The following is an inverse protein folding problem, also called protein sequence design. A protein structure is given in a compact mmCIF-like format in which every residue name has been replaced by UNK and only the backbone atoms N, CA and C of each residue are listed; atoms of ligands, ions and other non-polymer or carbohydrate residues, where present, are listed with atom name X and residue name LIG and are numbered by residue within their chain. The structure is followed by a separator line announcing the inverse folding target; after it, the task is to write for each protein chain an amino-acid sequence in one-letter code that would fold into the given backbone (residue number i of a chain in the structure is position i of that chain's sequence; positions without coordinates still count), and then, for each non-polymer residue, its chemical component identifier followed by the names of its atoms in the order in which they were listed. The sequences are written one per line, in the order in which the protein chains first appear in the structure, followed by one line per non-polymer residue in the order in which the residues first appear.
data_IF_349794028232
#
_entry.id   IF_349794028232
#
_cell.length_a   1.000
_cell.length_b   1.000
_cell.length_c   1.000
_cell.angle_alpha   90.00
_cell.angle_beta   90.00
_cell.angle_gamma   90.00
#
_symmetry.space_group_name_H-M   'P 1'
#
loop_
_entity.id
_entity.type
_entity.pdbx_description
1 polymer ?
#
# COMPACT_ATOMS: atom_id res chain seq x y z
N UNK A 1 -2.51 14.61 20.86
CA UNK A 1 -1.05 14.90 20.02
C UNK A 1 0.12 13.90 20.67
N UNK A 2 0.31 12.82 20.56
CA UNK A 2 1.69 12.15 21.21
C UNK A 2 2.65 13.05 20.19
N UNK A 3 3.49 13.11 20.80
CA UNK A 3 5.13 13.56 20.25
C UNK A 3 5.48 12.33 19.25
N UNK A 4 6.11 12.13 17.80
CA UNK A 4 6.54 11.24 17.59
C UNK A 4 7.82 11.56 17.94
N UNK A 5 8.67 10.66 18.26
CA UNK A 5 9.74 10.64 19.02
C UNK A 5 10.97 10.72 17.92
N UNK A 6 11.26 11.81 17.67
CA UNK A 6 12.10 12.07 16.18
C UNK A 6 13.39 11.50 16.55
N UNK A 7 14.05 10.97 17.37
CA UNK A 7 15.37 10.32 17.45
C UNK A 7 15.08 9.17 17.31
N UNK A 8 13.77 7.93 17.24
CA UNK A 8 13.80 6.65 17.10
C UNK A 8 13.88 6.54 15.32
N UNK A 9 14.26 5.88 14.74
CA UNK A 9 14.60 4.92 13.78
C UNK A 9 12.81 4.56 13.80
N UNK A 10 12.36 4.58 12.36
CA UNK A 10 10.92 4.12 11.93
C UNK A 10 11.32 2.83 10.59
N UNK A 11 10.45 1.78 11.23
CA UNK A 11 10.42 0.73 10.40
C UNK A 11 8.63 0.59 9.39
N UNK A 12 9.01 0.89 8.58
CA UNK A 12 7.34 0.55 7.34
C UNK A 12 7.66 -1.32 7.06
N UNK A 13 6.82 -2.04 7.93
CA UNK A 13 6.90 -3.52 7.49
C UNK A 13 5.58 -3.69 6.68
N UNK A 14 5.67 -4.30 5.75
CA UNK A 14 5.05 -4.99 4.08
C UNK A 14 4.09 -6.16 4.99
N UNK A 15 2.73 -6.32 5.34
CA UNK A 15 2.14 -7.46 6.12
C UNK A 15 2.38 -8.65 5.25
N UNK A 16 1.38 -8.47 4.19
CA UNK A 16 1.21 -10.00 3.73
C UNK A 16 2.58 -9.95 2.70
N UNK A 17 3.13 -11.83 3.00
CA UNK A 17 4.65 -11.93 2.57
C UNK A 17 5.87 -11.81 3.14
N UNK A 18 5.37 -11.36 4.32
CA UNK A 18 6.44 -10.87 4.90
C UNK A 18 6.37 -11.28 6.25
N UNK A 19 5.01 -10.68 7.08
CA UNK A 19 4.50 -11.66 8.60
C UNK A 19 3.99 -12.75 8.31
N UNK A 20 2.82 -13.07 7.01
CA UNK A 20 2.56 -13.96 7.29
C UNK A 20 2.25 -14.44 5.37
N UNK A 21 1.62 -15.74 5.17
CA UNK A 21 1.64 -16.29 3.78
C UNK A 21 0.08 -15.88 3.83
N UNK A 22 -0.39 -15.31 2.82
CA UNK A 22 -1.57 -14.45 2.05
C UNK A 22 -2.67 -15.91 1.43
N UNK A 23 -1.72 -17.26 1.37
CA UNK A 23 -2.42 -18.07 0.33
C UNK A 23 -3.15 -18.73 1.79
N UNK A 24 -4.19 -19.29 0.84
CA UNK A 24 -5.44 -19.79 1.56
C UNK A 24 -4.69 -21.24 1.62
N UNK A 25 -5.26 -21.33 3.50
CA UNK A 25 -4.02 -22.54 3.85
C UNK A 25 -3.44 -22.15 4.47
N UNK A 26 -2.61 -21.44 4.25
CA UNK A 26 -1.04 -20.84 4.95
C UNK A 26 -1.53 -19.15 5.64
N UNK A 27 -2.76 -18.69 5.59
CA UNK A 27 -3.14 -17.59 6.36
C UNK A 27 -3.10 -17.57 7.64
N UNK A 28 -3.21 -18.44 8.11
CA UNK A 28 -3.18 -18.36 9.92
C UNK A 28 -2.10 -18.80 10.66
N UNK A 29 -1.01 -19.10 9.94
CA UNK A 29 0.68 -18.96 10.55
C UNK A 29 1.20 -18.04 10.23
N UNK A 30 2.18 -17.19 11.18
CA UNK A 30 3.19 -16.25 10.32
C UNK A 30 4.50 -16.70 10.35
N UNK A 31 4.85 -16.05 9.52
CA UNK A 31 5.94 -16.52 9.47
C UNK A 31 7.40 -16.82 9.78
N UNK A 32 8.23 -17.51 9.79
CA UNK A 32 8.76 -18.06 11.12
C UNK A 32 10.04 -16.69 11.16
N UNK A 33 9.93 -16.60 12.70
CA UNK A 33 10.88 -15.58 13.12
C UNK A 33 10.22 -13.88 12.89
N UNK A 34 9.05 -14.09 12.43
CA UNK A 34 8.51 -12.41 12.07
C UNK A 34 7.99 -11.86 13.26
N UNK A 35 7.25 -12.64 14.15
CA UNK A 35 6.87 -12.01 15.49
C UNK A 35 7.75 -11.61 16.63
N UNK A 36 9.07 -12.46 16.38
CA UNK A 36 10.00 -12.16 17.51
C UNK A 36 10.99 -10.67 16.97
N UNK A 37 10.85 -10.70 15.41
CA UNK A 37 11.33 -9.67 14.82
C UNK A 37 10.89 -8.40 15.01
N UNK A 38 9.24 -7.98 14.95
CA UNK A 38 8.59 -7.42 14.60
C UNK A 38 8.63 -6.88 16.52
N UNK A 39 8.53 -7.69 17.29
CA UNK A 39 8.55 -7.52 18.79
C UNK A 39 9.91 -6.71 18.93
N UNK A 40 11.03 -7.51 18.89
CA UNK A 40 12.38 -6.74 18.78
C UNK A 40 12.59 -5.72 18.03
N UNK A 41 12.23 -5.18 17.17
CA UNK A 41 12.18 -3.61 16.37
C UNK A 41 10.93 -2.74 17.20
N UNK A 42 9.93 -2.94 17.87
CA UNK A 42 9.19 -1.83 18.67
C UNK A 42 9.15 -2.02 19.56
N UNK A 43 10.35 -2.42 20.48
CA UNK A 43 11.29 -2.12 21.73
C UNK A 43 12.33 -0.82 21.15
N UNK A 44 12.72 -0.67 19.96
CA UNK A 44 13.59 0.22 19.81
C UNK A 44 13.26 1.52 19.01
N UNK A 45 12.15 1.56 18.40
CA UNK A 45 11.73 1.94 16.89
C UNK A 45 10.12 1.90 17.06
N UNK A 46 9.77 2.95 16.29
CA UNK A 46 8.51 3.32 15.88
C UNK A 46 8.49 2.47 14.35
N UNK A 47 6.87 1.51 14.20
CA UNK A 47 6.84 0.18 13.30
C UNK A 47 5.42 0.57 12.97
N UNK A 48 5.02 1.07 12.06
CA UNK A 48 3.99 0.93 10.94
C UNK A 48 3.83 -0.63 10.28
N UNK A 49 2.60 -0.52 9.55
CA UNK A 49 2.12 -2.04 8.93
C UNK A 49 1.52 -1.78 7.67
N UNK A 50 2.34 -1.91 6.48
CA UNK A 50 1.24 -1.59 5.41
C UNK A 50 0.66 -2.92 4.37
N UNK A 51 0.27 -3.08 4.54
CA UNK A 51 -0.84 -3.95 3.15
C UNK A 51 -1.01 -2.68 2.45
N UNK A 52 -1.50 -3.66 0.76
CA UNK A 52 -1.07 -3.13 -1.07
C UNK A 52 -2.56 -3.34 -0.97
N UNK A 53 -3.45 -4.52 0.37
CA UNK A 53 -4.94 -4.57 -0.29
C UNK A 53 -5.64 -3.49 -0.34
N UNK A 54 -6.72 -3.06 -1.10
CA UNK A 54 -7.70 -1.55 -1.15
C UNK A 54 -8.75 -2.51 -0.30
N UNK A 55 -8.99 -3.86 -0.44
CA UNK A 55 -10.40 -4.35 0.23
C UNK A 55 -10.75 -4.66 1.49
N UNK A 56 -9.00 -4.73 2.37
CA UNK A 56 -8.82 -5.22 4.15
C UNK A 56 -8.84 -3.79 4.58
N UNK A 57 -9.61 -3.86 6.01
CA UNK A 57 -10.03 -2.88 7.10
C UNK A 57 -8.74 -3.02 7.65
N UNK A 58 -7.95 -1.91 8.33
CA UNK A 58 -6.64 -1.91 8.81
C UNK A 58 -7.41 -2.92 10.48
N UNK A 59 -8.21 -2.48 11.12
CA UNK A 59 -9.09 -3.13 12.15
C UNK A 59 -9.05 -4.86 12.21
N UNK A 60 -9.38 -5.25 11.13
CA UNK A 60 -8.91 -6.91 10.88
C UNK A 60 -8.14 -7.40 10.37
N UNK A 61 -6.88 -6.39 9.66
CA UNK A 61 -5.66 -6.86 10.03
C UNK A 61 -5.16 -6.60 10.93
N UNK A 62 -5.42 -5.41 12.32
CA UNK A 62 -4.27 -5.39 13.15
C UNK A 62 -5.04 -6.83 13.95
N UNK A 63 -6.58 -7.43 14.07
CA UNK A 63 -7.12 -8.14 14.77
C UNK A 63 -6.12 -10.00 14.09
N UNK A 64 -6.03 -9.66 12.88
CA UNK A 64 -5.80 -10.95 12.26
C UNK A 64 -3.29 -11.33 12.74
N UNK A 65 -3.15 -9.84 12.93
CA UNK A 65 -1.72 -9.95 13.09
C UNK A 65 -1.72 -10.28 14.59
N UNK A 66 -2.75 -9.86 15.32
CA UNK A 66 -2.74 -9.92 16.74
C UNK A 66 -3.24 -11.63 17.07
N UNK A 67 -4.22 -12.34 16.25
CA UNK A 67 -4.52 -13.91 16.21
C UNK A 67 -2.99 -14.68 15.65
N UNK A 68 -2.40 -14.17 15.15
CA UNK A 68 -1.13 -14.83 14.76
C UNK A 68 0.42 -14.37 15.90
N UNK A 69 -0.10 -13.62 17.06
CA UNK A 69 0.84 -13.30 17.95
C UNK A 69 1.90 -12.15 17.78
N UNK A 70 1.25 -11.03 16.68
CA UNK A 70 1.91 -9.56 17.09
C UNK A 70 1.71 -9.30 18.11
N UNK A 71 1.76 -7.67 18.37
CA UNK A 71 1.27 -7.05 19.14
C UNK A 71 0.74 -5.42 18.17
N UNK A 72 -0.27 -5.64 17.62
CA UNK A 72 -0.71 -4.22 16.72
C UNK A 72 -1.76 -3.35 17.19
N UNK A 73 -1.57 -2.27 17.00
CA UNK A 73 -2.68 -1.56 17.37
C UNK A 73 -3.40 -0.91 15.32
N UNK A 74 -4.53 -0.66 15.67
CA UNK A 74 -5.18 -0.34 14.06
C UNK A 74 -4.48 0.85 13.62
N UNK A 75 -3.73 1.87 14.73
CA UNK A 75 -3.76 2.81 14.42
C UNK A 75 -2.10 3.15 13.76
N UNK A 76 -1.52 1.65 13.84
CA UNK A 76 -0.31 1.40 13.23
C UNK A 76 -0.56 0.66 11.67
N UNK A 77 -1.85 0.51 11.68
CA UNK A 77 -1.88 -0.66 9.96
C UNK A 77 -2.48 0.43 9.28
N UNK A 78 -1.77 0.51 7.88
CA UNK A 78 -2.29 1.20 6.88
C UNK A 78 -2.72 0.16 5.60
N UNK A 79 -3.52 0.15 4.98
CA UNK A 79 -3.84 -0.43 3.33
C UNK A 79 -3.81 0.77 2.33
N UNK A 80 -3.84 0.32 1.13
CA UNK A 80 -3.68 1.36 0.10
C UNK A 80 -4.73 2.19 0.00
N UNK A 81 -5.96 1.24 0.40
CA UNK A 81 -6.99 2.20 0.36
C UNK A 81 -6.92 3.28 1.53
N UNK A 82 -6.69 3.36 3.03
CA UNK A 82 -6.02 4.05 3.48
C UNK A 82 -5.53 5.37 3.08
N UNK A 83 -4.37 4.64 2.39
CA UNK A 83 -3.18 5.59 1.79
C UNK A 83 -3.94 6.24 0.50
N UNK A 84 -4.78 6.44 -0.30
CA UNK A 84 -6.08 7.04 -1.08
C UNK A 84 -6.29 7.86 -0.48
N UNK A 85 -7.40 7.70 0.51
CA UNK A 85 -8.06 8.67 0.84
C UNK A 85 -7.22 10.01 1.99
N UNK A 86 -5.81 8.86 2.35
CA UNK A 86 -5.10 10.49 3.14
C UNK A 86 -4.96 11.25 2.08
N UNK A 87 -4.73 10.83 0.56
CA UNK A 87 -3.97 11.45 -0.51
C UNK A 87 -5.02 12.34 -1.15
N UNK A 88 -6.38 12.26 -0.51
CA UNK A 88 -7.48 12.75 -1.42
C UNK A 88 -7.63 14.06 -0.39
N UNK A 89 -7.97 13.77 0.82
CA UNK A 89 -7.99 14.92 2.61
C UNK A 89 -6.73 15.96 2.52
N UNK A 90 -5.31 15.15 2.21
CA UNK A 90 -4.11 16.52 1.81
C UNK A 90 -4.30 17.44 1.12
N UNK A 91 -4.69 17.23 -0.40
CA UNK A 91 -5.16 18.31 -0.87
C UNK A 91 -6.50 19.09 -0.87
N UNK A 92 -7.11 18.89 0.21
CA UNK A 92 -8.33 19.30 0.41
C UNK A 92 -9.33 19.47 -0.38
N UNK A 93 -9.30 18.01 -1.36
CA UNK A 93 -9.83 17.55 -2.63
C UNK A 93 -11.05 16.86 -2.47
N UNK A 94 -12.13 17.08 -3.36
CA UNK A 94 -13.53 16.19 -3.52
C UNK A 94 -12.64 14.94 -4.17
N UNK A 95 -13.06 13.58 -4.16
CA UNK A 95 -13.13 12.58 -5.17
C UNK A 95 -14.34 12.21 -5.91
N UNK A 96 -14.46 11.44 -7.21
CA UNK A 96 -15.30 10.46 -8.20
C UNK A 96 -14.95 9.21 -7.14
N UNK A 97 -15.76 8.60 -6.38
CA UNK A 97 -14.87 7.46 -5.70
C UNK A 97 -15.57 6.04 -6.17
N UNK A 98 -15.35 5.20 -7.21
CA UNK A 98 -16.00 3.70 -7.40
C UNK A 98 -14.90 2.61 -6.85
N UNK A 99 -15.44 2.19 -5.91
CA UNK A 99 -14.86 0.55 -5.24
C UNK A 99 -15.86 -0.13 -4.55
N UNK A 100 -15.80 -0.92 -4.53
CA UNK A 100 -16.12 -2.22 -3.91
C UNK A 100 -16.84 -2.27 -2.64
N UNK A 101 -17.85 -2.80 -2.33
CA UNK A 101 -18.60 -2.42 -0.77
C UNK A 101 -17.94 -2.47 0.13
N UNK A 102 -16.78 -3.38 0.05
CA UNK A 102 -15.92 -4.15 0.96
C UNK A 102 -15.00 -2.89 1.29
N UNK A 103 -14.92 -1.75 0.49
CA UNK A 103 -13.68 -0.97 0.72
C UNK A 103 -14.82 0.47 0.83
N UNK A 104 -16.04 0.68 1.24
CA UNK A 104 -16.60 1.84 1.02
C UNK A 104 -16.77 2.66 1.96
N UNK A 105 -16.73 1.91 3.01
CA UNK A 105 -16.09 2.21 4.41
C UNK A 105 -15.26 3.68 4.57
N UNK A 106 -14.43 3.87 4.02
CA UNK A 106 -13.29 4.70 3.97
C UNK A 106 -13.74 5.92 3.13
N UNK A 107 -14.50 5.95 2.42
CA UNK A 107 -14.96 7.12 1.89
C UNK A 107 -16.78 7.42 1.96
N UNK A 108 -16.90 8.13 3.45
CA UNK A 108 -18.27 7.74 4.06
C UNK A 108 -19.12 9.34 3.82
N UNK A 109 -17.68 10.17 4.18
CA UNK A 109 -18.40 11.68 3.98
C UNK A 109 -18.65 12.42 2.86
N UNK A 110 -19.95 13.41 2.95
CA UNK A 110 -20.36 13.45 1.72
C UNK A 110 -19.44 14.47 0.99
N UNK A 111 -18.14 14.83 1.62
CA UNK A 111 -16.97 15.60 0.78
C UNK A 111 -16.47 14.44 0.56
N UNK A 112 -16.27 13.42 0.45
CA UNK A 112 -15.54 12.28 -0.25
C UNK A 112 -16.53 11.60 -1.28
N UNK A 113 -17.57 11.90 -1.51
CA UNK A 113 -18.81 11.29 -2.46
C UNK A 113 -19.12 12.09 -2.99
N UNK A 114 -18.12 12.78 -4.02
CA UNK A 114 -19.49 13.58 -5.36
C UNK A 114 -20.80 13.64 -5.41
N UNK A 115 -21.79 13.99 -4.34
CA UNK A 115 -23.27 14.22 -4.28
C UNK A 115 -23.69 14.84 -6.25
N UNK A 116 -24.33 14.08 -6.46
CA UNK A 116 -24.45 14.10 -7.73
C UNK A 116 -24.50 15.29 -8.62
N UNK A 117 -23.32 15.49 -9.34
CA UNK A 117 -22.92 16.25 -10.48
C UNK A 117 -24.19 18.00 -10.31
N UNK A 118 -23.90 18.84 -8.85
CA UNK A 118 -24.93 19.96 -9.23
C UNK A 118 -23.41 20.95 -8.84
N UNK A 119 -22.19 20.75 -8.76
CA UNK A 119 -21.23 22.05 -8.45
C UNK A 119 -20.26 21.02 -9.11
N UNK A 120 -19.92 21.27 -10.76
CA UNK A 120 -18.45 20.50 -11.56
C UNK A 120 -17.44 20.95 -11.17
N UNK A 121 -17.34 22.19 -10.17
CA UNK A 121 -15.94 22.83 -9.94
C UNK A 121 -15.03 22.48 -8.86
N UNK A 122 -15.03 21.37 -8.30
CA UNK A 122 -13.81 20.93 -7.37
C UNK A 122 -13.81 19.28 -7.19
N UNK A 123 -13.67 18.56 -7.65
CA UNK A 123 -13.15 17.10 -7.66
C UNK A 123 -12.15 17.23 -8.39
N UNK A 124 -11.23 16.75 -7.85
CA UNK A 124 -9.64 17.37 -8.46
C UNK A 124 -8.98 15.77 -7.86
N UNK A 125 -9.55 14.39 -7.50
CA UNK A 125 -9.35 13.28 -7.50
C UNK A 125 -10.36 12.33 -8.54
N UNK A 126 -10.20 11.46 -8.73
CA UNK A 126 -10.46 9.88 -9.22
C UNK A 126 -9.79 8.76 -8.90
N UNK A 127 -10.88 7.73 -7.82
CA UNK A 127 -10.65 6.65 -7.06
C UNK A 127 -11.18 5.79 -7.46
N UNK A 128 -10.59 4.67 -8.55
CA UNK A 128 -11.23 3.34 -9.02
C UNK A 128 -10.43 2.10 -8.54
N UNK A 129 -11.35 1.63 -7.74
CA UNK A 129 -11.03 0.02 -7.63
C UNK A 129 -11.88 -0.94 -7.78
N UNK A 130 -12.81 -0.88 -8.61
CA UNK A 130 -14.24 -1.28 -9.03
C UNK A 130 -13.42 -2.46 -9.84
N UNK A 131 -13.70 -4.22 -10.17
CA UNK A 131 -13.37 -5.29 -10.94
C UNK A 131 -13.51 -4.74 -11.95
N UNK A 132 -13.00 -5.14 -13.26
CA UNK A 132 -12.79 -4.56 -14.34
C UNK A 132 -14.66 -5.24 -15.22
N UNK A 133 -15.35 -6.48 -14.64
CA UNK A 133 -16.45 -7.01 -15.03
C UNK A 133 -17.55 -6.00 -14.38
N UNK A 134 -17.20 -5.10 -13.53
CA UNK A 134 -17.72 -4.33 -13.13
C UNK A 134 -18.19 -2.97 -13.54
N UNK A 135 -17.03 -2.88 -14.31
CA UNK A 135 -16.68 -1.17 -15.02
C UNK A 135 -17.78 -1.09 -15.86
N UNK A 136 -18.65 -0.43 -15.37
CA UNK A 136 -19.64 -0.03 -16.82
C UNK A 136 -19.23 1.33 -17.38
N UNK A 137 -20.13 1.86 -18.68
CA UNK A 137 -20.01 3.10 -19.44
C UNK A 137 -20.48 4.42 -18.14
N UNK A 138 -21.41 3.99 -17.33
CA UNK A 138 -21.68 5.27 -16.56
C UNK A 138 -20.34 5.76 -15.23
N UNK A 139 -20.10 4.52 -14.88
CA UNK A 139 -18.47 4.86 -14.70
C UNK A 139 -17.69 5.23 -15.38
N UNK A 140 -17.34 5.02 -16.33
CA UNK A 140 -16.20 5.63 -17.39
C UNK A 140 -16.49 6.98 -17.20
N UNK A 141 -17.89 7.50 -18.48
CA UNK A 141 -17.85 8.81 -18.36
C UNK A 141 -18.16 9.50 -17.00
N UNK A 142 -18.29 9.64 -15.57
CA UNK A 142 -17.91 9.78 -14.71
C UNK A 142 -16.55 10.41 -14.30
N UNK A 143 -15.85 8.86 -14.28
CA UNK A 143 -14.48 9.13 -14.16
C UNK A 143 -14.04 10.40 -15.39
N UNK A 144 -13.80 10.12 -16.53
CA UNK A 144 -13.80 10.95 -17.64
C UNK A 144 -14.02 12.73 -17.57
N UNK A 145 -15.27 12.70 -16.98
CA UNK A 145 -15.78 14.01 -16.77
C UNK A 145 -15.12 14.62 -15.65
N UNK A 146 -15.11 14.18 -14.71
CA UNK A 146 -14.11 14.11 -13.22
C UNK A 146 -12.45 15.01 -13.65
N UNK A 147 -12.24 14.24 -14.85
CA UNK A 147 -10.54 14.12 -14.89
C UNK A 147 -10.59 15.35 -16.35
N UNK A 148 -11.50 15.50 -16.91
CA UNK A 148 -11.41 16.81 -18.03
C UNK A 148 -11.76 17.84 -17.27
N UNK A 149 -12.36 17.91 -16.48
CA UNK A 149 -13.31 19.35 -15.71
C UNK A 149 -12.33 19.88 -14.61
N UNK A 150 -11.50 19.13 -13.98
CA UNK A 150 -10.27 19.84 -13.35
C UNK A 150 -8.90 19.87 -14.01
N UNK A 151 -7.80 20.86 -14.33
CA UNK A 151 -6.75 20.72 -15.00
C UNK A 151 -5.55 20.20 -13.69
N UNK A 152 -5.97 19.95 -12.51
CA UNK A 152 -5.11 19.45 -11.89
C UNK A 152 -5.72 17.92 -11.18
N UNK A 153 -6.41 17.74 -12.17
CA UNK A 153 -6.96 15.98 -11.38
C UNK A 153 -6.09 14.65 -11.17
N UNK A 154 -6.00 14.06 -10.69
CA UNK A 154 -5.15 13.15 -10.63
C UNK A 154 -6.27 11.90 -10.50
N UNK A 155 -5.50 10.86 -11.21
CA UNK A 155 -6.74 9.01 -11.43
C UNK A 155 -5.79 8.39 -10.20
N UNK A 156 -6.69 7.86 -9.38
CA UNK A 156 -5.89 7.14 -8.43
C UNK A 156 -6.35 5.22 -8.50
N UNK A 157 -5.51 4.52 -8.96
CA UNK A 157 -5.64 2.99 -9.24
C UNK A 157 -5.60 2.24 -8.54
N UNK A 158 -6.36 1.05 -7.54
CA UNK A 158 -5.72 0.36 -7.02
C UNK A 158 -6.11 -1.50 -7.96
N UNK A 159 -4.41 -1.53 -8.34
CA UNK A 159 -4.41 -2.87 -9.33
C UNK A 159 -3.34 -3.85 -8.59
N UNK A 160 -4.28 -4.96 -8.20
CA UNK A 160 -3.68 -6.22 -7.77
C UNK A 160 -3.47 -7.07 -9.42
N UNK A 161 -2.07 -6.97 -9.83
CA UNK A 161 -2.03 -8.13 -10.86
C UNK A 161 -2.58 -9.33 -10.18
N UNK A 162 -3.25 -9.69 -11.02
CA UNK A 162 -3.36 -11.50 -11.50
C UNK A 162 -4.32 -11.36 -12.74
N UNK A 163 -4.11 -11.77 -13.73
CA UNK A 163 -4.73 -12.58 -14.74
C UNK A 163 -5.75 -13.24 -14.79
N UNK A 164 -6.86 -13.18 -14.28
CA UNK A 164 -7.97 -14.23 -14.03
C UNK A 164 -7.99 -15.06 -15.11
N UNK A 165 -6.96 -16.23 -15.95
CA UNK A 165 -7.61 -16.97 -17.00
C UNK A 165 -9.32 -17.96 -16.87
N UNK A 166 -10.54 -17.29 -17.53
CA UNK A 166 -11.49 -18.03 -17.88
C UNK A 166 -11.23 -18.36 -19.01
N UNK A 167 -10.88 -19.37 -19.21
CA UNK A 167 -10.74 -20.42 -20.44
C UNK A 167 -9.67 -20.02 -21.30
N UNK A 168 -8.43 -20.00 -20.62
CA UNK A 168 -7.10 -19.76 -20.91
C UNK A 168 -6.30 -18.15 -21.14
N UNK A 169 -7.79 -17.17 -21.23
CA UNK A 169 -6.92 -15.99 -21.63
C UNK A 169 -7.09 -15.00 -20.45
N UNK A 170 -5.97 -14.07 -21.15
CA UNK A 170 -4.96 -13.17 -20.47
C UNK A 170 -5.95 -12.06 -20.05
N UNK A 171 -6.93 -11.99 -18.81
CA UNK A 171 -7.38 -10.79 -18.10
C UNK A 171 -6.86 -9.42 -17.92
N UNK A 172 -7.05 -8.18 -18.12
CA UNK A 172 -6.11 -7.09 -17.83
C UNK A 172 -6.84 -6.76 -16.48
N UNK A 173 -5.59 -6.52 -15.58
CA UNK A 173 -5.98 -5.58 -14.53
C UNK A 173 -6.40 -4.06 -14.72
N UNK A 174 -6.96 -3.78 -13.52
CA UNK A 174 -7.39 -2.24 -13.02
C UNK A 174 -6.12 -1.32 -13.62
N UNK A 175 -4.61 -1.77 -13.54
CA UNK A 175 -3.93 -0.91 -13.72
C UNK A 175 -3.88 -0.43 -15.42
N UNK A 176 -4.32 -1.59 -16.27
CA UNK A 176 -4.10 -1.24 -17.48
C UNK A 176 -5.40 -0.32 -18.25
N UNK A 177 -6.76 -0.32 -16.85
CA UNK A 177 -7.98 0.46 -17.16
C UNK A 177 -7.58 1.59 -16.76
N UNK A 178 -7.44 1.95 -15.69
CA UNK A 178 -6.48 2.96 -15.37
C UNK A 178 -5.68 4.25 -16.39
N UNK A 179 -4.37 3.39 -16.81
CA UNK A 179 -3.18 3.44 -18.38
C UNK A 179 -4.15 4.26 -19.19
N UNK A 180 -5.22 3.36 -19.53
CA UNK A 180 -6.28 3.74 -21.03
C UNK A 180 -7.29 5.18 -20.37
N UNK A 181 -7.68 5.06 -19.48
CA UNK A 181 -8.54 6.26 -19.16
C UNK A 181 -7.04 7.93 -18.60
N UNK A 182 -6.54 7.43 -18.18
CA UNK A 182 -5.13 8.56 -17.93
C UNK A 182 -5.04 9.30 -19.45
N UNK A 183 -4.57 8.41 -20.29
CA UNK A 183 -3.99 8.83 -21.70
C UNK A 183 -5.00 9.35 -22.60
N UNK A 184 -6.33 8.76 -22.33
CA UNK A 184 -7.50 9.50 -23.15
C UNK A 184 -8.02 10.96 -22.60
N UNK A 185 -7.79 11.20 -21.04
CA UNK A 185 -8.04 12.76 -20.64
C UNK A 185 -7.21 13.22 -20.60
N UNK A 186 -5.66 12.74 -20.61
CA UNK A 186 -4.51 13.62 -20.15
C UNK A 186 -3.99 14.03 -19.08
N UNK A 187 -4.34 13.05 -18.39
CA UNK A 187 -3.87 13.34 -17.21
C UNK A 187 -3.04 11.99 -16.53
N UNK A 188 -2.44 12.52 -14.98
CA UNK A 188 -1.60 11.41 -14.63
C UNK A 188 -2.36 10.16 -13.75
N UNK A 189 -1.77 9.21 -13.73
CA UNK A 189 -1.99 8.19 -12.91
C UNK A 189 -1.33 7.89 -11.53
N UNK A 190 -2.14 7.57 -10.23
CA UNK A 190 -1.63 7.01 -9.24
C UNK A 190 -1.96 5.41 -9.35
N UNK A 191 -1.00 4.32 -9.32
CA UNK A 191 -1.19 3.22 -9.56
C UNK A 191 -0.81 3.02 -7.95
N UNK A 192 -1.82 2.30 -6.95
CA UNK A 192 -1.20 1.78 -5.58
C UNK A 192 -1.80 0.47 -5.88
N UNK A 193 -0.19 -0.32 -5.70
CA UNK A 193 -0.03 -1.82 -5.37
C UNK A 193 1.43 -1.97 -5.24
N UNK A 194 1.41 -3.44 -5.12
CA UNK A 194 2.69 -3.54 -3.92
C UNK A 194 4.15 -3.79 -5.10
N UNK A 195 3.48 -3.16 -6.96
CA UNK A 195 5.07 -3.45 -7.45
C UNK A 195 5.56 -1.29 -7.27
N UNK A 196 4.72 -1.04 -6.85
CA UNK A 196 4.87 0.65 -6.50
C UNK A 196 5.30 1.32 -5.52
N UNK A 197 6.51 1.90 -5.77
CA UNK A 197 6.76 2.48 -3.98
C UNK A 197 6.14 3.58 -3.79
N UNK A 198 4.69 4.21 -4.35
CA UNK A 198 3.70 5.17 -3.45
C UNK A 198 3.22 4.79 -2.92
N UNK A 199 2.48 3.78 -2.53
CA UNK A 199 2.02 2.71 -0.89
C UNK A 199 3.40 3.87 0.15
N UNK A 200 4.31 3.37 0.09
CA UNK A 200 5.25 3.74 0.86
C UNK A 200 5.61 5.46 0.98
N UNK A 201 5.76 5.88 0.06
CA UNK A 201 6.17 7.46 -0.18
C UNK A 201 4.65 8.31 0.36
N UNK A 202 3.52 7.54 0.11
CA UNK A 202 2.46 8.09 0.89
C UNK A 202 2.44 7.73 2.10
N UNK A 203 2.21 7.05 3.05
CA UNK A 203 2.62 6.78 4.29
C UNK A 203 3.84 7.55 4.64
N UNK A 204 4.73 7.39 4.39
CA UNK A 204 5.62 8.74 4.55
C UNK A 204 5.34 10.18 4.57
N UNK A 205 4.50 10.98 3.47
CA UNK A 205 4.47 11.93 3.30
C UNK A 205 3.09 12.30 4.00
N UNK A 206 1.85 11.23 4.66
CA UNK A 206 1.06 10.76 5.69
C UNK A 206 1.22 11.22 7.05
N UNK A 207 2.21 10.50 7.35
CA UNK A 207 2.90 10.13 8.59
C UNK A 207 4.10 11.29 9.19
N UNK A 208 4.52 12.13 8.20
CA UNK A 208 5.48 13.09 8.45
C UNK A 208 6.81 12.12 8.41
N UNK A 209 7.49 11.66 7.76
CA UNK A 209 8.36 10.60 8.64
C UNK A 209 9.57 11.23 7.63
N UNK A 210 10.62 10.93 8.43
CA UNK A 210 11.93 11.50 8.49
C UNK A 210 12.67 10.56 7.30
N UNK A 211 12.83 10.94 5.69
CA UNK A 211 13.94 9.80 4.82
C UNK A 211 14.96 8.78 5.22
N UNK A 212 15.28 9.93 6.37
CA UNK A 212 17.53 9.15 6.87
C UNK A 212 17.48 8.33 7.66
N UNK A 213 15.64 8.24 8.29
CA UNK A 213 15.53 7.10 9.73
C UNK A 213 14.46 6.59 9.30
N UNK A 214 13.95 6.12 8.04
CA UNK A 214 12.63 5.58 7.80
C UNK A 214 13.09 4.21 6.96
N UNK A 215 12.69 3.09 7.34
CA UNK A 215 13.23 2.08 6.62
C UNK A 215 11.85 0.93 6.00
N UNK A 216 12.17 0.74 4.84
CA UNK A 216 10.94 -0.29 4.52
C UNK A 216 11.39 -1.71 4.64
N UNK A 217 10.69 -2.71 4.99
CA UNK A 217 10.99 -3.77 5.32
C UNK A 217 9.86 -4.74 4.57
N UNK A 218 10.28 -5.50 3.38
CA UNK A 218 9.11 -5.76 1.97
C UNK A 218 9.96 -7.07 1.09
N UNK A 219 9.29 -8.08 0.46
CA UNK A 219 9.41 -8.91 -0.70
C UNK A 219 10.39 -8.26 -1.50
N UNK A 220 10.88 -8.68 -2.33
CA UNK A 220 11.76 -8.43 -3.57
C UNK A 220 11.41 -8.42 -5.06
N UNK A 221 9.41 -8.03 -5.12
CA UNK A 221 9.19 -7.63 -5.98
C UNK A 221 9.43 -5.90 -5.88
N UNK A 222 10.13 -5.87 -6.59
CA UNK A 222 10.54 -4.57 -6.75
C UNK A 222 8.88 -3.62 -6.94
N UNK A 223 9.09 -2.44 -5.92
CA UNK A 223 8.79 -1.26 -6.20
C UNK A 223 9.90 -0.64 -6.39
N UNK A 224 10.02 0.34 -7.68
CA UNK A 224 11.43 1.05 -8.12
C UNK A 224 11.51 1.86 -6.56
N UNK A 225 12.67 1.19 -6.35
CA UNK A 225 13.14 2.16 -5.09
C UNK A 225 15.14 2.49 -5.46
N UNK A 226 15.28 2.76 -6.61
CA UNK A 226 16.63 2.73 -7.11
C UNK A 226 16.82 4.48 -6.91
N UNK A 227 16.35 5.19 -5.79
CA UNK A 227 17.63 5.94 -4.83
C UNK A 227 17.14 5.50 -3.53
N UNK A 228 18.38 5.75 -2.63
CA UNK A 228 18.51 6.57 -1.24
C UNK A 228 18.44 5.53 -0.03
N UNK A 229 17.71 4.42 -0.17
CA UNK A 229 17.49 3.66 0.91
C UNK A 229 17.51 1.87 1.61
N UNK A 230 18.16 1.84 2.90
CA UNK A 230 18.35 0.74 3.38
C UNK A 230 17.00 -0.42 3.42
N UNK A 231 16.91 -1.17 1.84
CA UNK A 231 15.94 -2.17 2.32
C UNK A 231 16.07 -3.31 2.80
N UNK A 232 15.52 -3.61 3.80
CA UNK A 232 15.82 -5.08 4.36
C UNK A 232 15.13 -6.01 3.43
N UNK A 233 15.38 -6.45 2.72
CA UNK A 233 14.77 -7.47 1.85
C UNK A 233 14.91 -9.01 2.78
N UNK A 234 13.40 -9.89 2.73
CA UNK A 234 13.31 -11.07 2.90
C UNK A 234 12.62 -12.03 1.80
N UNK A 235 13.58 -12.82 1.39
CA UNK A 235 12.83 -13.80 0.27
C UNK A 235 12.76 -15.27 0.73
N UNK A 236 11.79 -15.70 0.86
CA UNK A 236 12.13 -17.29 0.90
C UNK A 236 11.48 -18.08 -0.34
N UNK A 237 11.51 -17.87 -1.51
CA UNK A 237 10.76 -18.05 -2.65
C UNK A 237 12.08 -19.04 -3.94
N UNK A 238 11.59 -20.48 -3.80
CA UNK A 238 12.40 -21.21 -4.30
C UNK A 238 12.61 -20.81 -5.91
N UNK A 239 12.44 -19.95 -6.72
CA UNK A 239 12.90 -19.26 -8.45
C UNK A 239 13.41 -18.03 -8.10
N UNK A 240 14.91 -18.68 -8.33
CA UNK A 240 15.85 -17.66 -8.58
C UNK A 240 16.49 -17.51 -10.04
N UNK A 241 16.74 -16.68 -10.87
CA UNK A 241 17.45 -17.09 -12.20
C UNK A 241 19.30 -16.47 -11.50
N UNK A 242 19.59 -17.52 -12.30
CA UNK A 242 21.52 -17.57 -11.80
C UNK A 242 21.80 -15.91 -12.35
N UNK A 243 21.60 -14.87 -12.25
CA UNK A 243 22.24 -14.01 -12.28
C UNK A 243 22.21 -12.72 -11.58
N UNK A 244 22.58 -12.63 -10.19
CA UNK A 244 22.64 -11.11 -9.66
C UNK A 244 23.29 -11.04 -8.44
N UNK A 245 24.56 -10.57 -8.14
CA UNK A 245 25.25 -10.49 -7.08
C UNK A 245 24.39 -9.91 -6.13
N UNK A 246 24.01 -11.29 -5.04
CA UNK A 246 24.55 -11.42 -3.19
C UNK A 246 24.03 -10.14 -2.71
N UNK A 247 23.46 -9.88 -1.00
CA UNK A 247 23.37 -10.90 -0.35
C UNK A 247 22.45 -10.81 0.88
N UNK A 248 21.88 -11.16 1.60
CA UNK A 248 21.92 -12.21 2.45
C UNK A 248 21.29 -13.04 2.84
N UNK A 249 20.81 -14.41 2.21
CA UNK A 249 20.55 -15.46 2.97
C UNK A 249 20.55 -15.69 4.11
N UNK A 250 19.63 -14.96 5.31
CA UNK A 250 19.62 -15.44 6.53
C UNK A 250 18.67 -15.37 7.22
N UNK A 251 18.22 -15.96 7.94
CA UNK A 251 16.69 -16.24 8.87
C UNK A 251 16.48 -14.77 9.00
N UNK A 252 15.50 -14.04 9.24
CA UNK A 252 14.95 -13.03 9.55
C UNK A 252 15.58 -12.42 11.23
N UNK A 253 16.02 -13.10 12.17
CA UNK A 253 16.77 -12.66 13.52
C UNK A 253 18.59 -12.30 13.12
N UNK A 254 18.86 -13.30 12.08
CA UNK A 254 20.34 -12.38 11.79
C UNK A 254 19.92 -11.08 11.08
N UNK A 255 19.35 -10.41 10.19
CA UNK A 255 18.99 -9.07 9.97
C UNK A 255 19.00 -8.63 10.60
N UNK A 256 17.92 -8.58 11.91
CA UNK A 256 17.68 -7.41 12.78
C UNK A 256 18.67 -7.56 13.92
N UNK A 257 19.66 -8.65 14.17
CA UNK A 257 20.80 -8.73 14.72
C UNK A 257 21.99 -7.59 14.69
N UNK A 258 22.35 -7.86 13.36
CA UNK A 258 22.76 -6.37 12.65
C UNK A 258 22.82 -5.20 12.75
N UNK A 259 21.09 -4.81 12.37
CA UNK A 259 20.65 -3.38 13.02
C UNK A 259 20.71 -3.01 14.43
N UNK A 260 20.73 -3.91 15.29
CA UNK A 260 20.96 -3.76 16.32
C UNK A 260 22.61 -3.60 17.00
N UNK A 261 23.46 -4.10 16.22
CA UNK A 261 24.99 -3.97 16.41
C UNK A 261 25.54 -2.92 15.39
N UNK A 262 24.79 -2.04 14.92
CA UNK A 262 24.88 -0.71 14.49
C UNK A 262 24.62 0.28 15.45
N UNK A 263 23.86 -0.01 16.56
CA UNK A 263 23.05 1.16 16.76
C UNK A 263 23.55 1.48 18.41
N UNK A 264 24.45 -0.03 18.71
CA UNK A 264 25.04 0.35 19.97
C UNK A 264 26.26 0.77 19.77
N UNK A 265 27.16 1.58 18.69
CA UNK A 265 28.50 2.09 18.43
C UNK A 265 28.20 3.70 18.22
N UNK A 266 27.51 4.63 18.66
CA UNK A 266 27.34 5.70 18.59
C UNK A 266 26.94 5.88 20.57
#
# INVERSE_FOLDING_TARGET
MSDCDMSKSTFICQIENVLYDPTPGNDNVAIAGSVEAVERLQKSSNVYFLSYSYLKNPSDLADKLNSLGFTVTTERVFTSVTLAKALVMHHSSRAFVSLPEESRWIFTDAEDLGAPIRNKQSLNFVVIGIPPERMTIQILNCATNALLTHPMSYLIVFDNKVIVTVDGEEQRGMGWYGKTISAMCGRGTIILNENSSLCFYALKAHLRLDPDTTCFVGTKEKPALDSLLSVALISNTSKLPESSHLIVEESLGSAVNRIFTSLDRV
#
